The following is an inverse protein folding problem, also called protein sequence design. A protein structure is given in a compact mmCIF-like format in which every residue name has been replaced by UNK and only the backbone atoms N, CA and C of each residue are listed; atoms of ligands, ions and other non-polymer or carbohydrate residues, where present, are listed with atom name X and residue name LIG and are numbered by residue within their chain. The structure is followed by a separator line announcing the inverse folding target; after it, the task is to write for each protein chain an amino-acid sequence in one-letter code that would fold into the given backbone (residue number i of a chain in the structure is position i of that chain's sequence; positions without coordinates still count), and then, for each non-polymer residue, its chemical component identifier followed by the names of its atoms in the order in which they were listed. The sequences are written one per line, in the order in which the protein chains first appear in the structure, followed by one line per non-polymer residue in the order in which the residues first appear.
data_IF_378861672639
#
_entry.id   IF_378861672639
#
_cell.length_a   1.000
_cell.length_b   1.000
_cell.length_c   1.000
_cell.angle_alpha   90.00
_cell.angle_beta   90.00
_cell.angle_gamma   90.00
#
_symmetry.space_group_name_H-M   'P 1'
#
loop_
_entity.id
_entity.type
_entity.pdbx_description
1 polymer ?
#
# COMPACT_ATOMS: atom_id res chain seq x y z
N UNK A 1 -3.56 -2.50 -26.49
CA UNK A 1 -4.34 -2.66 -25.63
C UNK A 1 -4.89 -3.70 -25.51
N UNK A 2 -5.01 -4.73 -24.85
CA UNK A 2 -5.78 -5.96 -24.46
C UNK A 2 -7.21 -5.55 -24.15
N UNK A 3 -8.11 -5.47 -24.66
CA UNK A 3 -9.51 -5.47 -24.69
C UNK A 3 -10.09 -5.94 -23.32
N UNK A 4 -10.42 -5.38 -22.48
CA UNK A 4 -11.13 -6.10 -21.49
C UNK A 4 -12.58 -6.12 -21.51
N UNK A 5 -12.93 -7.15 -21.54
CA UNK A 5 -14.50 -7.66 -22.18
C UNK A 5 -15.47 -7.07 -21.08
N UNK A 6 -16.78 -6.48 -20.83
CA UNK A 6 -17.80 -6.42 -19.53
C UNK A 6 -18.85 -7.16 -20.12
N UNK A 7 -18.98 -8.36 -20.04
CA UNK A 7 -20.46 -9.14 -19.69
C UNK A 7 -21.25 -8.66 -18.51
N UNK A 8 -22.90 -8.99 -19.16
CA UNK A 8 -23.88 -8.94 -18.39
C UNK A 8 -23.45 -9.35 -16.54
N UNK A 9 -22.62 -10.12 -17.29
CA UNK A 9 -22.17 -11.13 -15.94
C UNK A 9 -21.12 -11.53 -15.06
N UNK A 10 -20.22 -10.70 -15.64
CA UNK A 10 -19.11 -10.24 -15.54
C UNK A 10 -18.02 -9.68 -16.08
N UNK A 11 -16.62 -10.26 -15.57
CA UNK A 11 -15.37 -9.38 -16.46
C UNK A 11 -14.98 -10.52 -17.38
N UNK A 12 -14.84 -10.80 -18.46
CA UNK A 12 -13.92 -11.50 -19.63
C UNK A 12 -12.19 -11.36 -19.43
N UNK A 13 -11.13 -11.80 -18.37
CA UNK A 13 -10.01 -11.63 -18.23
C UNK A 13 -9.17 -12.40 -19.47
N UNK A 14 -8.38 -12.46 -19.72
CA UNK A 14 -7.96 -13.24 -21.16
C UNK A 14 -6.41 -13.58 -20.39
N UNK A 15 -6.87 -14.90 -20.81
CA UNK A 15 -5.87 -16.61 -20.06
C UNK A 15 -4.51 -15.81 -19.83
N UNK A 16 -3.93 -14.94 -20.34
CA UNK A 16 -2.22 -14.77 -19.64
C UNK A 16 -2.46 -13.74 -18.81
N UNK A 17 -3.18 -13.56 -18.77
CA UNK A 17 -3.59 -12.64 -17.11
C UNK A 17 -4.26 -13.46 -15.81
N UNK A 18 -5.07 -14.54 -16.17
CA UNK A 18 -5.20 -15.60 -15.00
C UNK A 18 -4.14 -16.43 -14.73
N UNK A 19 -2.92 -16.10 -15.35
CA UNK A 19 -1.64 -17.79 -15.49
C UNK A 19 -1.32 -17.32 -14.03
N UNK A 20 -1.28 -18.52 -13.46
CA UNK A 20 -0.60 -18.75 -12.22
C UNK A 20 -1.73 -18.24 -10.94
N UNK A 21 -2.47 -17.92 -11.22
CA UNK A 21 -3.48 -17.99 -10.06
C UNK A 21 -4.05 -18.69 -9.15
N UNK A 22 -4.39 -19.96 -10.30
CA UNK A 22 -4.19 -21.28 -9.43
C UNK A 22 -6.11 -21.34 -9.60
N UNK A 23 -6.58 -22.81 -9.31
CA UNK A 23 -8.00 -22.96 -9.45
C UNK A 23 -8.84 -21.68 -8.66
N UNK A 24 -8.27 -21.02 -7.91
CA UNK A 24 -9.42 -20.32 -7.15
C UNK A 24 -8.46 -18.75 -6.90
N UNK A 25 -8.98 -17.60 -7.53
CA UNK A 25 -8.43 -16.64 -7.15
C UNK A 25 -8.84 -15.85 -6.59
N UNK A 26 -8.55 -15.04 -5.76
CA UNK A 26 -9.15 -13.80 -4.35
C UNK A 26 -9.03 -12.52 -4.82
N UNK A 27 -10.27 -12.41 -4.98
CA UNK A 27 -10.61 -10.55 -5.61
C UNK A 27 -10.83 -9.74 -4.65
N UNK A 28 -10.02 -8.53 -4.65
CA UNK A 28 -10.40 -7.50 -4.17
C UNK A 28 -10.60 -6.45 -4.49
N UNK A 29 -11.42 -5.37 -4.23
CA UNK A 29 -12.05 -4.05 -4.48
C UNK A 29 -10.77 -2.79 -3.66
N UNK A 30 -10.32 -2.12 -3.97
CA UNK A 30 -9.23 -1.28 -4.13
C UNK A 30 -9.77 0.20 -4.30
N UNK A 31 -9.70 1.41 -3.94
CA UNK A 31 -9.96 2.84 -4.13
C UNK A 31 -9.30 2.76 -6.17
N UNK A 32 -10.35 2.52 -7.14
CA UNK A 32 -9.99 3.03 -8.38
C UNK A 32 -9.87 1.59 -9.27
N UNK A 33 -9.92 0.68 -8.76
CA UNK A 33 -9.84 -0.81 -9.38
C UNK A 33 -10.21 -1.90 -8.80
N UNK A 34 -9.89 -3.49 -8.51
CA UNK A 34 -9.79 -4.70 -8.60
C UNK A 34 -8.21 -4.56 -8.52
N UNK A 35 -8.19 -5.90 -7.62
CA UNK A 35 -7.12 -7.11 -7.33
C UNK A 35 -7.52 -7.80 -7.48
N UNK A 36 -7.00 -8.84 -8.54
CA UNK A 36 -7.37 -10.21 -8.82
C UNK A 36 -5.93 -10.97 -8.55
N UNK A 37 -5.76 -11.95 -7.84
CA UNK A 37 -4.36 -12.56 -7.47
C UNK A 37 -4.93 -13.95 -6.43
N UNK A 38 -3.67 -14.92 -6.59
CA UNK A 38 -3.67 -16.27 -5.72
C UNK A 38 -3.84 -16.11 -4.40
N UNK A 39 -4.13 -17.27 -4.04
CA UNK A 39 -4.82 -17.24 -2.74
C UNK A 39 -3.25 -17.36 -1.74
N UNK A 40 -1.89 -17.58 -2.23
CA UNK A 40 -0.93 -17.68 -1.79
C UNK A 40 -0.24 -15.81 -1.70
N UNK A 41 -0.65 -14.82 -2.52
CA UNK A 41 -0.34 -13.40 -3.09
C UNK A 41 -0.91 -13.31 -1.73
N UNK A 42 -2.51 -13.20 -1.64
CA UNK A 42 -3.58 -12.59 -1.18
C UNK A 42 -3.07 -12.84 0.53
N UNK A 43 -2.49 -14.07 1.27
CA UNK A 43 -1.71 -14.53 2.10
C UNK A 43 -0.60 -13.70 2.45
N UNK A 44 0.33 -13.67 1.51
CA UNK A 44 1.70 -13.11 1.67
C UNK A 44 1.55 -11.53 1.97
N UNK A 45 0.62 -11.00 1.17
CA UNK A 45 0.26 -9.65 1.50
C UNK A 45 -0.90 -9.17 2.71
N UNK A 46 -1.36 -9.86 3.44
CA UNK A 46 -1.66 -9.72 4.82
C UNK A 46 -0.58 -10.36 5.56
N UNK A 47 0.08 -11.10 5.31
CA UNK A 47 1.27 -11.12 6.47
C UNK A 47 2.34 -10.08 6.37
N UNK A 48 2.54 -9.04 5.32
CA UNK A 48 3.55 -7.83 4.88
C UNK A 48 2.64 -7.06 5.70
N UNK A 49 0.66 -6.63 5.52
CA UNK A 49 0.31 -5.29 6.47
C UNK A 49 0.43 -5.82 7.84
N UNK A 50 1.07 -7.04 8.15
CA UNK A 50 0.61 -7.25 9.66
C UNK A 50 2.15 -6.79 10.16
N UNK A 51 3.14 -6.78 9.80
CA UNK A 51 4.35 -6.73 10.10
C UNK A 51 4.35 -5.51 10.23
N UNK A 52 3.78 -4.61 8.87
CA UNK A 52 3.71 -3.07 8.88
C UNK A 52 3.19 -2.46 9.82
N UNK A 53 1.68 -3.29 10.56
CA UNK A 53 1.45 -2.37 11.60
C UNK A 53 2.38 -2.67 12.90
N UNK A 54 3.14 -3.84 12.85
CA UNK A 54 3.68 -3.82 14.22
C UNK A 54 4.76 -3.08 13.65
N UNK A 55 5.71 -2.83 12.65
CA UNK A 55 6.82 -1.94 12.38
C UNK A 55 6.21 -0.32 13.31
N UNK A 56 4.13 0.01 12.84
CA UNK A 56 3.99 1.29 12.96
C UNK A 56 4.19 1.39 14.10
N UNK A 57 3.33 0.44 14.64
CA UNK A 57 3.39 0.44 16.20
C UNK A 57 4.40 0.68 17.22
N UNK A 58 5.48 -0.09 16.62
CA UNK A 58 7.05 0.13 17.49
C UNK A 58 7.34 1.43 17.03
N UNK A 59 7.16 2.06 15.85
CA UNK A 59 7.76 3.62 15.17
C UNK A 59 7.00 4.61 16.01
N UNK A 60 6.00 4.54 15.92
CA UNK A 60 4.95 5.73 16.88
C UNK A 60 4.94 5.77 18.55
N UNK A 61 6.16 4.77 19.33
CA UNK A 61 6.55 5.19 20.21
C UNK A 61 7.55 5.85 20.32
N UNK A 62 8.36 6.46 19.39
CA UNK A 62 9.21 6.79 19.27
C UNK A 62 9.78 8.26 18.25
N UNK A 63 8.77 8.40 17.69
CA UNK A 63 8.74 9.23 16.49
C UNK A 63 8.05 10.56 16.81
N UNK A 64 9.07 11.91 16.74
CA UNK A 64 8.62 12.83 17.27
C UNK A 64 7.59 13.54 16.92
N UNK A 65 6.64 13.98 17.36
CA UNK A 65 5.04 14.64 16.56
C UNK A 65 5.67 15.65 15.61
N UNK A 66 4.66 15.89 15.22
CA UNK A 66 4.25 17.06 14.19
C UNK A 66 4.85 18.58 15.21
N UNK A 67 4.85 18.99 16.45
CA UNK A 67 5.15 20.04 16.78
C UNK A 67 6.53 19.62 17.69
N UNK A 68 6.92 18.63 17.81
CA UNK A 68 8.40 18.36 18.24
C UNK A 68 9.03 18.94 16.21
N UNK A 69 9.07 18.23 15.62
CA UNK A 69 9.61 18.31 14.16
C UNK A 69 9.42 19.77 14.04
N UNK A 70 8.27 21.01 14.49
CA UNK A 70 8.20 21.95 14.30
C UNK A 70 9.30 22.62 14.46
N UNK A 71 9.28 22.43 16.11
CA UNK A 71 10.36 22.81 17.05
C UNK A 71 11.76 23.12 16.48
N UNK A 72 12.15 21.34 15.98
CA UNK A 72 13.26 21.42 15.33
C UNK A 72 13.82 22.01 14.11
N UNK A 73 12.69 22.19 13.17
CA UNK A 73 12.44 23.34 11.62
C UNK A 73 12.75 24.60 12.22
N UNK A 74 12.26 25.33 13.21
CA UNK A 74 12.26 26.66 14.08
C UNK A 74 13.80 26.89 14.69
N UNK A 75 14.22 25.34 15.17
CA UNK A 75 15.48 26.32 15.28
C UNK A 75 16.73 25.84 14.45
N UNK A 76 16.60 25.40 13.57
CA UNK A 76 17.51 24.69 12.16
C UNK A 76 17.59 26.20 11.56
N UNK A 77 15.93 26.99 11.57
CA UNK A 77 15.89 28.34 10.35
C UNK A 77 16.26 29.24 11.46
N UNK A 78 16.42 29.43 12.69
CA UNK A 78 17.00 30.41 13.57
C UNK A 78 18.39 30.43 13.24
N UNK A 79 18.71 29.47 13.63
CA UNK A 79 20.44 28.92 13.37
C UNK A 79 20.74 29.52 12.11
N UNK A 80 20.20 29.03 11.02
CA UNK A 80 20.82 29.19 9.84
C UNK A 80 20.59 31.12 9.85
N UNK A 81 19.85 31.84 10.36
CA UNK A 81 19.44 32.94 9.94
C UNK A 81 20.74 34.00 10.70
N UNK A 82 21.38 33.14 12.15
CA UNK A 82 22.61 33.20 12.73
C UNK A 82 23.89 33.92 11.99
N UNK A 83 24.13 32.50 10.71
CA UNK A 83 25.40 32.65 10.62
C UNK A 83 25.41 33.25 9.31
N UNK A 84 24.12 34.36 9.34
CA UNK A 84 24.43 35.14 7.89
C UNK A 84 24.47 36.47 8.50
#
# INVERSE_FOLDING_TARGET
MTDIKIEPDGLLIPPQYIDGLGPTAIVRRIKGGLIVESRDQAQAREELRALVERIRAAVKSDAPSDAEIGAIVDEARTERARRR
#
